data_IF_001997451745
#
_entry.id   IF_001997451745
#
_cell.length_a   1.000
_cell.length_b   1.000
_cell.length_c   1.000
_cell.angle_alpha   90.00
_cell.angle_beta   90.00
_cell.angle_gamma   90.00
#
_symmetry.space_group_name_H-M   'P 1'
#
loop_
_entity.id
_entity.type
_entity.pdbx_description
1 polymer ?
#
# COMPACT_ATOMS: atom_id res chain seq x y z
N UNK A 1 -18.13 -10.75 -19.11
CA UNK A 1 -17.90 -10.25 -18.28
C UNK A 1 -16.83 -8.95 -18.16
N UNK A 2 -16.90 -7.51 -17.88
CA UNK A 2 -15.79 -7.11 -18.26
C UNK A 2 -15.13 -6.53 -17.09
N UNK A 3 -13.84 -6.15 -17.36
CA UNK A 3 -13.10 -5.44 -16.27
C UNK A 3 -13.30 -3.98 -16.26
N UNK A 4 -13.93 -4.13 -15.16
CA UNK A 4 -13.96 -2.70 -14.61
C UNK A 4 -12.56 -1.77 -14.07
N UNK A 5 -11.84 -0.47 -14.75
CA UNK A 5 -11.16 0.01 -14.12
C UNK A 5 -11.25 1.15 -13.71
N UNK A 6 -10.69 1.09 -12.61
CA UNK A 6 -11.12 2.53 -12.04
C UNK A 6 -10.22 3.36 -11.73
N UNK A 7 -9.99 4.62 -12.65
CA UNK A 7 -8.85 6.25 -12.07
C UNK A 7 -9.25 6.83 -10.98
N UNK A 8 -7.77 7.06 -10.57
CA UNK A 8 -7.84 8.39 -9.80
C UNK A 8 -7.95 9.93 -11.07
N UNK A 9 -8.91 10.66 -10.43
CA UNK A 9 -9.56 11.85 -11.14
C UNK A 9 -10.36 12.14 -12.07
N UNK A 10 -11.27 10.59 -12.18
CA UNK A 10 -12.18 10.47 -13.12
C UNK A 10 -13.42 10.38 -12.49
N UNK A 11 -13.57 11.01 -10.87
CA UNK A 11 -14.47 11.05 -10.00
C UNK A 11 -15.10 11.99 -9.52
N UNK A 12 -16.41 12.73 -9.90
CA UNK A 12 -16.53 13.95 -8.98
C UNK A 12 -16.10 14.58 -8.07
N UNK A 13 -16.24 15.37 -7.38
CA UNK A 13 -16.12 16.49 -6.39
C UNK A 13 -16.26 15.13 -5.11
N UNK A 14 -14.50 15.64 -4.30
CA UNK A 14 -14.03 14.91 -3.34
C UNK A 14 -15.17 14.90 -2.15
N UNK A 15 -15.39 14.35 -1.08
CA UNK A 15 -16.90 13.97 0.02
C UNK A 15 -15.83 14.60 0.47
N UNK A 16 -16.66 15.01 1.86
CA UNK A 16 -15.88 15.49 3.41
C UNK A 16 -16.08 13.84 3.95
N UNK A 17 -15.09 12.89 4.83
CA UNK A 17 -15.17 11.90 5.91
C UNK A 17 -15.67 12.60 6.58
N UNK A 18 -16.51 11.33 7.23
CA UNK A 18 -17.50 11.44 8.49
C UNK A 18 -16.50 11.62 9.44
N UNK A 19 -16.68 13.05 10.12
CA UNK A 19 -16.05 12.67 11.47
C UNK A 19 -16.21 11.74 12.43
N UNK A 20 -17.08 11.00 12.50
CA UNK A 20 -17.20 9.94 13.77
C UNK A 20 -16.87 8.76 13.50
N UNK A 21 -16.15 8.61 12.27
CA UNK A 21 -14.82 7.75 12.22
C UNK A 21 -13.38 7.88 12.06
N UNK A 22 -13.41 8.90 12.51
CA UNK A 22 -11.60 10.31 12.35
C UNK A 22 -11.30 9.09 13.25
N UNK A 23 -11.85 8.88 14.76
CA UNK A 23 -10.46 8.35 15.68
C UNK A 23 -10.64 6.50 15.23
N UNK A 24 -11.19 6.15 14.58
CA UNK A 24 -11.27 4.73 14.50
C UNK A 24 -10.39 4.67 12.75
N UNK A 25 -10.25 5.41 12.10
CA UNK A 25 -9.29 5.08 11.09
C UNK A 25 -8.07 5.95 11.79
N UNK A 26 -7.50 6.69 12.15
CA UNK A 26 -6.93 7.47 13.11
C UNK A 26 -5.99 6.11 13.60
N UNK A 27 -6.61 4.97 14.10
CA UNK A 27 -5.92 3.93 15.06
C UNK A 27 -6.19 2.31 13.84
N UNK A 28 -6.34 2.33 12.60
CA UNK A 28 -6.61 1.41 11.33
C UNK A 28 -4.62 1.58 11.55
N UNK A 29 -4.02 0.57 11.55
CA UNK A 29 -3.10 0.49 11.74
C UNK A 29 -2.54 -1.41 11.94
N UNK A 30 -1.78 -1.91 10.65
CA UNK A 30 -1.26 -3.52 10.29
C UNK A 30 -0.17 -3.57 10.27
N UNK A 31 0.39 -4.47 10.64
CA UNK A 31 2.05 -4.93 10.25
C UNK A 31 1.86 -6.16 9.65
N UNK A 32 2.93 -6.24 9.24
CA UNK A 32 3.90 -7.94 8.90
C UNK A 32 5.54 -7.55 9.26
N UNK A 33 6.13 -8.79 9.23
CA UNK A 33 7.75 -8.81 9.86
C UNK A 33 8.18 -9.89 8.93
N UNK A 34 9.13 -10.19 8.47
CA UNK A 34 9.94 -11.25 7.95
C UNK A 34 11.44 -11.43 8.15
N UNK A 35 12.23 -12.04 8.34
CA UNK A 35 13.41 -12.59 7.70
C UNK A 35 14.46 -13.15 6.72
N UNK A 36 15.18 -12.07 5.52
CA UNK A 36 15.57 -12.57 4.73
C UNK A 36 16.92 -12.80 4.60
N UNK A 37 16.97 -13.59 4.26
CA UNK A 37 18.97 -14.12 3.73
C UNK A 37 19.22 -13.12 2.80
N UNK A 38 19.56 -12.18 2.69
CA UNK A 38 19.91 -11.49 2.26
C UNK A 38 20.43 -9.66 2.86
N UNK A 39 21.87 -8.78 2.17
CA UNK A 39 21.89 -7.69 2.98
C UNK A 39 20.83 -6.62 2.91
N UNK A 40 20.14 -5.53 4.04
CA UNK A 40 19.39 -4.46 3.91
C UNK A 40 19.01 -3.93 2.87
N UNK A 41 20.31 -3.61 2.19
CA UNK A 41 20.34 -2.69 0.72
C UNK A 41 20.34 -3.50 -0.72
N UNK A 42 19.84 -4.94 -0.77
CA UNK A 42 19.62 -5.49 -1.70
C UNK A 42 17.67 -5.63 -1.53
N UNK A 43 17.26 -5.77 -0.13
CA UNK A 43 15.84 -6.01 -0.11
C UNK A 43 15.07 -4.65 -0.22
N UNK A 44 15.92 -2.99 0.35
CA UNK A 44 15.59 -1.79 -0.01
C UNK A 44 15.57 -1.81 -1.55
N UNK A 45 16.43 -2.06 -2.29
CA UNK A 45 16.61 -1.99 -3.67
C UNK A 45 15.69 -2.83 -3.99
N UNK A 46 15.12 -4.04 -4.16
CA UNK A 46 13.68 -4.63 -4.38
C UNK A 46 12.40 -3.59 -4.31
N UNK A 47 12.45 -3.28 -2.96
CA UNK A 47 11.06 -2.55 -2.75
C UNK A 47 11.14 -0.64 -3.29
N UNK A 48 12.54 -0.62 -3.23
CA UNK A 48 12.19 0.81 -3.86
C UNK A 48 12.32 0.90 -5.35
N UNK A 49 12.36 0.01 -6.28
CA UNK A 49 12.13 -0.26 -7.45
C UNK A 49 10.43 -0.75 -7.84
N UNK A 50 9.70 0.18 -8.06
CA UNK A 50 7.92 -0.14 -7.49
C UNK A 50 7.67 -0.31 -8.73
N UNK A 51 8.67 -0.44 -10.22
CA UNK A 51 8.10 -1.00 -11.16
C UNK A 51 7.96 -2.67 -10.98
N UNK A 52 8.60 -3.43 -9.88
CA UNK A 52 8.75 -4.54 -9.37
C UNK A 52 7.75 -5.39 -8.29
N UNK A 53 7.01 -4.05 -7.92
CA UNK A 53 6.07 -4.69 -6.90
C UNK A 53 4.63 -5.45 -7.12
N UNK A 54 4.49 -5.79 -8.76
CA UNK A 54 3.90 -6.65 -8.91
C UNK A 54 4.68 -7.95 -8.91
N UNK A 55 5.71 -8.38 -8.46
CA UNK A 55 6.58 -9.52 -8.35
C UNK A 55 6.23 -10.47 -7.14
N UNK A 56 5.97 -9.12 -6.65
CA UNK A 56 5.90 -9.59 -4.61
C UNK A 56 4.56 -9.30 -4.27
N UNK A 57 4.06 -8.05 -4.47
CA UNK A 57 2.60 -7.89 -3.84
C UNK A 57 1.18 -8.53 -4.67
N UNK A 58 0.47 -9.40 -3.82
CA UNK A 58 -0.78 -9.94 -4.27
C UNK A 58 -1.42 -8.94 -4.59
N UNK A 59 -1.61 -8.06 -4.38
CA UNK A 59 -3.17 -6.93 -4.62
C UNK A 59 -2.39 -6.24 -5.72
N UNK A 60 -1.39 -5.40 -5.35
CA UNK A 60 -0.49 -4.35 -6.41
C UNK A 60 0.20 -4.92 -7.37
N UNK A 61 -0.53 -5.62 -8.57
CA UNK A 61 -0.20 -6.29 -9.34
C UNK A 61 0.90 -5.56 -10.48
N UNK A 62 1.32 -4.43 -10.41
CA UNK A 62 1.95 -3.56 -11.22
C UNK A 62 1.82 -2.05 -10.93
N UNK A 63 3.25 -1.49 -11.12
CA UNK A 63 3.15 -0.18 -11.06
C UNK A 63 4.10 0.66 -11.61
N UNK A 64 4.06 1.96 -12.22
CA UNK A 64 4.77 3.10 -13.28
C UNK A 64 4.89 4.35 -12.74
N UNK A 65 6.14 4.90 -12.88
CA UNK A 65 6.65 6.35 -12.37
C UNK A 65 6.09 7.03 -13.43
N UNK A 66 5.39 8.38 -12.49
CA UNK A 66 4.45 9.10 -13.18
C UNK A 66 6.09 10.55 -13.10
N UNK A 67 5.91 11.01 -14.39
CA UNK A 67 6.84 12.54 -14.74
C UNK A 67 8.25 11.84 -15.13
N UNK A 68 9.67 12.39 -14.99
CA UNK A 68 10.75 12.53 -15.31
C UNK A 68 11.18 11.35 -14.64
N UNK A 69 10.93 11.26 -13.36
CA UNK A 69 11.83 10.55 -12.52
C UNK A 69 11.78 8.77 -12.55
N UNK A 70 12.96 8.20 -12.58
CA UNK A 70 12.76 6.67 -12.74
C UNK A 70 13.43 6.26 -11.62
N UNK A 71 13.52 6.42 -10.35
CA UNK A 71 14.25 5.84 -9.24
C UNK A 71 13.05 6.12 -8.16
N UNK A 72 13.51 5.50 -6.98
CA UNK A 72 13.30 6.56 -5.67
C UNK A 72 13.93 7.66 -4.98
N UNK A 73 13.47 8.18 -4.78
CA UNK A 73 13.75 9.53 -3.97
C UNK A 73 12.25 10.38 -3.02
N UNK A 74 12.71 11.19 -1.88
CA UNK A 74 11.62 11.35 -1.22
C UNK A 74 10.58 12.65 -3.03
N UNK A 75 9.29 12.75 -2.59
CA UNK A 75 8.68 13.29 -3.65
C UNK A 75 8.75 12.57 -5.12
N UNK A 76 9.44 11.89 -4.80
CA UNK A 76 9.38 11.00 -6.38
C UNK A 76 7.57 10.30 -6.37
N UNK A 77 6.96 10.36 -7.86
CA UNK A 77 5.56 10.05 -7.65
C UNK A 77 5.79 8.69 -9.01
N UNK A 78 4.92 7.64 -8.60
CA UNK A 78 4.43 6.24 -8.74
C UNK A 78 2.72 6.40 -9.14
N UNK A 79 1.96 5.41 -10.34
CA UNK A 79 0.93 4.82 -9.63
C UNK A 79 0.95 3.24 -9.62
N UNK A 80 0.11 3.00 -8.59
CA UNK A 80 -0.27 1.77 -8.30
C UNK A 80 -1.60 0.90 -9.36
N UNK A 81 -0.87 -0.27 -9.87
CA UNK A 81 -2.18 -0.65 -10.44
C UNK A 81 -3.00 -1.93 -9.45
N UNK A 82 -4.14 -2.22 -8.52
CA UNK A 82 -4.24 -3.02 -8.02
C UNK A 82 -5.32 -3.38 -8.66
N UNK A 83 -5.52 -5.12 -8.03
CA UNK A 83 -6.57 -6.14 -8.66
C UNK A 83 -7.55 -6.70 -7.05
N UNK A 84 -8.23 -6.90 -7.49
CA UNK A 84 -9.30 -7.79 -6.17
C UNK A 84 -10.03 -8.84 -7.37
N UNK A 85 -10.21 -9.59 -6.69
CA UNK A 85 -11.53 -10.71 -7.03
C UNK A 85 -12.62 -10.11 -6.05
N UNK A 86 -14.28 -10.02 -6.67
CA UNK A 86 -15.47 -9.86 -6.21
C UNK A 86 -16.42 -10.79 -6.39
N UNK A 87 -17.35 -11.20 -6.15
CA UNK A 87 -18.11 -11.64 -6.12
C UNK A 87 -19.12 -11.81 -7.84
N UNK A 88 -19.30 -10.35 -8.58
CA UNK A 88 -19.25 -9.54 -9.63
C UNK A 88 -18.07 -10.14 -10.60
N UNK A 89 -17.01 -10.17 -10.20
CA UNK A 89 -15.96 -10.04 -11.21
C UNK A 89 -14.75 -9.80 -10.62
N UNK A 90 -13.96 -9.07 -11.98
CA UNK A 90 -12.53 -8.64 -11.64
C UNK A 90 -12.69 -7.34 -11.21
N UNK A 91 -12.29 -7.01 -10.57
CA UNK A 91 -12.33 -4.87 -10.02
C UNK A 91 -10.47 -4.58 -10.38
N UNK A 92 -10.17 -3.78 -11.12
CA UNK A 92 -8.84 -3.03 -11.49
C UNK A 92 -8.99 -1.79 -10.95
N UNK A 93 -7.92 -1.21 -9.77
CA UNK A 93 -8.25 0.34 -9.82
C UNK A 93 -6.29 0.68 -9.69
N UNK A 94 -6.65 2.06 -9.88
CA UNK A 94 -5.20 2.91 -10.32
C UNK A 94 -4.99 3.92 -9.08
N UNK A 95 -4.30 3.97 -8.02
CA UNK A 95 -4.27 4.86 -7.39
C UNK A 95 -2.39 6.07 -7.55
N UNK A 96 -3.00 7.21 -7.44
CA UNK A 96 -1.49 7.70 -7.42
C UNK A 96 -0.44 7.61 -6.19
N UNK A 97 0.74 7.42 -6.16
CA UNK A 97 1.38 7.41 -4.83
C UNK A 97 2.53 8.37 -4.78
N UNK A 98 2.78 8.83 -3.63
CA UNK A 98 3.88 9.69 -3.19
C UNK A 98 4.84 9.24 -2.18
N UNK A 99 6.42 9.35 -2.69
CA UNK A 99 7.34 8.85 -2.06
C UNK A 99 7.36 9.74 -0.81
N UNK A 100 7.59 9.47 0.55
CA UNK A 100 7.78 10.04 1.42
C UNK A 100 9.01 9.95 2.45
N UNK A 101 9.27 9.21 2.25
CA UNK A 101 10.55 8.06 2.88
C UNK A 101 11.70 7.71 1.58
N UNK A 102 13.05 7.37 1.59
CA UNK A 102 13.68 7.21 0.56
C UNK A 102 14.74 6.94 1.41
N UNK A 103 15.59 5.88 2.50
CA UNK A 103 16.52 6.13 3.12
C UNK A 103 17.37 4.55 2.63
N UNK A 104 17.98 4.48 1.79
CA UNK A 104 18.85 3.32 1.40
C UNK A 104 19.47 1.94 2.64
N UNK A 105 18.95 0.93 2.27
CA UNK A 105 19.06 -0.04 3.17
C UNK A 105 18.51 0.38 4.42
N UNK A 106 17.66 1.28 4.73
CA UNK A 106 16.89 0.98 6.26
C UNK A 106 15.20 1.50 5.99
N UNK A 107 15.13 2.22 4.88
CA UNK A 107 13.87 2.27 4.83
C UNK A 107 13.01 3.20 3.73
N UNK A 108 11.80 2.49 2.94
CA UNK A 108 11.21 3.05 2.12
C UNK A 108 9.44 3.17 2.03
N UNK A 109 9.25 4.16 2.22
CA UNK A 109 7.64 4.73 2.37
C UNK A 109 7.13 5.30 1.26
N UNK A 110 5.68 5.01 1.18
CA UNK A 110 4.62 5.84 0.06
C UNK A 110 3.54 6.47 0.87
N UNK A 111 2.98 7.42 0.31
CA UNK A 111 1.21 7.93 0.50
C UNK A 111 0.53 7.29 -0.40
N UNK A 112 -0.66 6.71 -0.38
CA UNK A 112 -1.08 6.39 -1.71
C UNK A 112 -2.30 6.94 -1.59
N UNK A 113 -2.53 8.36 -2.61
CA UNK A 113 -3.23 8.82 -2.36
C UNK A 113 -4.87 8.30 -2.89
N UNK A 114 -6.23 9.27 -2.85
CA UNK A 114 -7.86 9.20 -3.13
C UNK A 114 -7.70 8.79 -4.45
N UNK A 115 -8.70 8.81 -5.10
CA UNK A 115 -9.84 8.64 -5.68
C UNK A 115 -10.47 9.52 -6.49
N UNK A 116 -10.13 10.70 -6.05
CA UNK A 116 -10.57 12.03 -6.33
C UNK A 116 -9.75 13.02 -6.62
N UNK A 117 -8.88 13.14 -6.08
CA UNK A 117 -7.99 14.49 -6.23
C UNK A 117 -6.50 14.12 -5.79
N UNK A 118 -6.51 12.78 -5.50
CA UNK A 118 -5.44 12.13 -4.99
C UNK A 118 -4.27 13.12 -3.82
N UNK A 119 -5.25 13.26 -3.35
CA UNK A 119 -5.43 13.70 -1.64
C UNK A 119 -4.15 12.05 -0.69
N UNK A 120 -3.58 12.24 0.55
CA UNK A 120 -2.88 11.22 0.83
C UNK A 120 -4.25 10.59 1.74
N UNK A 121 -4.44 9.21 1.59
CA UNK A 121 -5.44 8.35 2.43
C UNK A 121 -5.03 7.47 3.25
N UNK A 122 -3.45 6.56 2.44
CA UNK A 122 -3.19 5.73 3.56
C UNK A 122 -1.41 5.92 3.36
N UNK A 123 -0.93 5.08 4.33
CA UNK A 123 1.10 5.20 4.79
C UNK A 123 1.55 3.78 4.50
N UNK A 124 1.88 3.69 3.64
CA UNK A 124 3.04 2.21 3.85
C UNK A 124 4.05 2.69 4.47
N UNK A 125 5.06 1.69 4.80
CA UNK A 125 6.41 2.15 5.22
C UNK A 125 6.87 0.51 5.71
N UNK A 126 8.36 0.51 4.46
CA UNK A 126 9.10 -0.63 4.66
C UNK A 126 10.34 -0.32 5.71
N UNK A 127 10.30 -0.99 6.87
CA UNK A 127 11.58 -0.75 7.30
C UNK A 127 12.47 -2.14 7.63
N UNK A 128 14.06 -1.41 7.14
CA UNK A 128 15.03 -2.72 7.23
C UNK A 128 15.56 -2.74 8.07
N UNK A 129 16.58 -4.07 8.75
CA UNK A 129 17.45 -3.94 9.77
C UNK A 129 17.91 -4.84 9.57
N UNK A 130 19.64 -4.81 9.38
CA UNK A 130 20.43 -5.85 9.49
C UNK A 130 20.32 -6.88 11.28
N UNK A 131 19.71 -7.95 10.81
CA UNK A 131 19.43 -8.87 11.85
C UNK A 131 20.82 -10.40 11.85
N UNK A 132 21.35 -10.49 11.14
CA UNK A 132 23.17 -11.17 11.18
C UNK A 132 23.65 -11.09 9.99
N UNK A 133 24.68 -11.25 9.96
CA UNK A 133 25.65 -11.44 8.48
C UNK A 133 25.06 -12.19 7.51
N UNK A 134 24.82 -11.17 6.74
CA UNK A 134 24.67 -11.76 5.50
C UNK A 134 22.62 -11.88 5.20
N UNK A 135 21.88 -11.38 7.20
CA UNK A 135 20.40 -11.23 6.39
C UNK A 135 19.99 -10.25 6.91
N UNK A 136 18.84 -9.84 6.99
CA UNK A 136 17.93 -8.45 7.37
C UNK A 136 16.74 -8.94 7.59
N UNK A 137 16.12 -8.24 8.94
CA UNK A 137 14.58 -8.02 8.98
C UNK A 137 13.89 -6.67 7.98
N UNK A 138 13.11 -7.10 7.63
CA UNK A 138 11.87 -6.40 7.10
C UNK A 138 10.46 -6.24 7.93
N UNK A 139 10.18 -4.94 8.03
CA UNK A 139 8.69 -4.71 8.35
C UNK A 139 7.93 -4.24 7.45
N UNK A 140 7.06 -4.15 6.97
CA UNK A 140 5.56 -3.39 6.69
C UNK A 140 4.53 -3.44 7.72
N UNK A 141 4.61 -1.81 7.04
CA UNK A 141 3.56 -1.14 8.16
C UNK A 141 2.79 -0.22 7.23
N UNK A 142 1.13 -0.75 6.78
CA UNK A 142 0.10 -0.06 6.48
C UNK A 142 -0.30 0.55 7.40
N UNK A 143 -0.78 1.94 7.54
CA UNK A 143 -1.61 2.88 8.12
C UNK A 143 -2.39 3.73 7.62
N UNK A 144 -4.20 3.70 8.09
CA UNK A 144 -4.75 5.00 7.36
C UNK A 144 -4.73 6.30 7.90
N UNK A 145 -5.05 7.42 7.15
CA UNK A 145 -4.76 8.75 7.21
C UNK A 145 -6.21 8.54 8.16
N UNK A 146 -6.46 9.68 8.87
CA UNK A 146 -7.53 10.32 9.90
C UNK A 146 -8.65 10.85 8.80
N UNK A 147 -8.65 11.08 8.43
CA UNK A 147 -9.40 12.15 6.88
C UNK A 147 -9.28 11.86 5.70
N UNK A 148 -8.10 10.38 5.50
CA UNK A 148 -8.13 10.01 3.87
C UNK A 148 -9.26 9.49 3.48
N UNK A 149 -9.83 9.38 2.28
CA UNK A 149 -10.53 8.52 1.72
C UNK A 149 -10.45 7.45 0.66
N UNK A 150 -10.28 6.48 1.40
CA UNK A 150 -10.16 4.97 0.84
C UNK A 150 -11.25 4.46 0.64
N UNK A 151 -11.57 3.13 0.19
CA UNK A 151 -12.66 2.54 -0.54
C UNK A 151 -13.03 2.05 1.00
N UNK A 152 -12.23 1.93 1.48
CA UNK A 152 -12.96 1.22 2.65
C UNK A 152 -13.00 2.36 4.12
N UNK A 153 -12.78 3.46 3.83
CA UNK A 153 -13.13 5.03 4.45
C UNK A 153 -14.72 5.18 4.04
N UNK A 154 -15.06 5.17 2.62
CA UNK A 154 -16.00 5.62 1.89
C UNK A 154 -17.33 4.21 2.33
N UNK A 155 -16.85 3.55 2.30
CA UNK A 155 -17.62 1.78 3.01
C UNK A 155 -18.31 1.98 4.19
N UNK A 156 -17.01 2.93 4.60
CA UNK A 156 -17.25 3.10 6.57
C UNK A 156 -18.67 4.34 6.70
N UNK A 157 -18.21 5.18 5.90
CA UNK A 157 -19.02 6.53 6.39
C UNK A 157 -20.44 6.38 5.88
N UNK A 158 -20.63 4.78 4.69
CA UNK A 158 -21.75 4.89 4.03
C UNK A 158 -22.57 4.22 5.09
N UNK A 159 -22.19 3.66 6.10
CA UNK A 159 -22.47 2.33 7.15
C UNK A 159 -21.76 2.67 8.53
N UNK A 160 -22.21 3.38 9.05
CA UNK A 160 -21.43 4.24 10.48
C UNK A 160 -21.79 2.52 11.70
N UNK A 161 -23.14 2.23 11.52
CA UNK A 161 -22.89 0.78 12.35
C UNK A 161 -22.30 -0.59 12.74
N UNK A 162 -22.14 -0.69 10.88
CA UNK A 162 -20.95 -1.57 10.72
C UNK A 162 -19.49 -1.20 10.01
N UNK A 163 -18.90 0.01 10.38
CA UNK A 163 -17.62 0.67 10.25
C UNK A 163 -16.71 -0.30 11.04
N UNK A 164 -16.75 -0.36 12.14
CA UNK A 164 -15.89 -1.02 13.06
C UNK A 164 -15.63 -2.66 12.52
N UNK A 165 -16.56 -2.96 12.10
CA UNK A 165 -16.45 -4.66 11.39
C UNK A 165 -16.02 -4.48 10.04
N UNK A 166 -15.92 -2.96 9.14
CA UNK A 166 -15.35 -3.14 7.69
C UNK A 166 -13.99 -3.21 8.12
N UNK A 167 -14.04 -1.99 8.75
CA UNK A 167 -12.29 -2.13 9.29
C UNK A 167 -11.30 -2.99 9.57
N UNK A 168 -12.26 -3.83 10.73
CA UNK A 168 -11.85 -5.48 11.12
C UNK A 168 -11.03 -5.96 10.30
N UNK A 169 -12.24 -6.44 9.40
CA UNK A 169 -12.35 -7.43 7.99
C UNK A 169 -11.09 -7.14 6.92
N UNK A 170 -10.94 -5.98 6.39
CA UNK A 170 -10.33 -5.03 5.41
C UNK A 170 -8.81 -5.54 6.52
N UNK A 171 -8.10 -4.98 7.91
CA UNK A 171 -7.35 -4.81 8.13
C UNK A 171 -6.53 -6.38 8.19
N UNK A 172 -7.38 -7.35 8.70
CA UNK A 172 -7.50 -8.88 8.20
C UNK A 172 -6.86 -9.08 7.26
N UNK A 173 -7.05 -9.01 6.22
CA UNK A 173 -7.21 -8.95 4.95
C UNK A 173 -5.78 -8.47 4.30
N UNK A 174 -5.33 -7.51 4.99
CA UNK A 174 -4.25 -6.29 4.49
C UNK A 174 -2.92 -7.08 5.20
N UNK A 175 -3.31 -7.91 6.22
CA UNK A 175 -2.31 -8.28 7.28
C UNK A 175 -1.66 -9.72 6.49
N UNK A 176 -2.23 -10.39 5.92
CA UNK A 176 -2.45 -11.51 5.25
C UNK A 176 -1.67 -11.27 4.05
N UNK A 177 -1.85 -9.98 3.56
CA UNK A 177 -1.68 -9.91 1.98
C UNK A 177 -0.16 -8.99 2.41
N UNK A 178 0.18 -8.55 3.69
CA UNK A 178 1.16 -7.87 3.84
C UNK A 178 2.42 -9.40 4.15
N UNK A 179 1.92 -10.20 4.76
CA UNK A 179 2.57 -11.58 5.02
C UNK A 179 3.09 -12.28 3.66
N UNK A 180 1.98 -12.29 2.72
CA UNK A 180 2.38 -13.01 1.53
C UNK A 180 3.43 -12.19 0.72
N UNK A 181 2.89 -10.74 0.77
CA UNK A 181 4.12 -9.75 -0.30
C UNK A 181 5.41 -10.02 0.92
N UNK A 182 5.73 -10.15 2.09
CA UNK A 182 6.96 -10.63 2.47
C UNK A 182 7.91 -11.97 2.29
N UNK A 183 6.94 -12.99 1.85
CA UNK A 183 6.95 -14.19 1.82
C UNK A 183 7.32 -14.73 0.46
N UNK A 184 6.59 -13.52 -0.89
CA UNK A 184 7.54 -13.63 -1.91
C UNK A 184 8.22 -12.79 -2.23
N UNK A 185 8.92 -11.36 -1.43
CA UNK A 185 9.97 -10.80 -1.40
C UNK A 185 11.14 -11.67 -1.36
N UNK A 186 11.29 -12.81 -0.10
CA UNK A 186 11.82 -13.78 0.41
C UNK A 186 12.21 -14.73 -0.52
N UNK A 187 11.25 -15.07 -1.21
CA UNK A 187 11.46 -16.26 -2.16
C UNK A 187 12.29 -15.31 -3.27
N UNK A 188 12.13 -14.07 -3.77
CA UNK A 188 12.73 -13.15 -4.67
C UNK A 188 14.18 -13.01 -4.68
N UNK A 189 14.38 -12.53 -3.33
CA UNK A 189 16.00 -12.47 -2.79
C UNK A 189 16.91 -13.50 -2.71
N UNK A 190 16.31 -14.92 -1.93
CA UNK A 190 17.16 -16.16 -1.56
C UNK A 190 17.50 -17.19 -3.01
N UNK A 191 16.77 -16.63 -4.03
CA UNK A 191 17.10 -17.56 -5.12
C UNK A 191 18.14 -16.73 -6.13
#
# INVERSE_FOLDING_TARGET
MGTEVSRWGEHGRRPVPDASNRELFARTVGCATTQIACPAVDAWALVADVTRIGEFSPECVGARWIGPDRRAHVGARFEGTNRARTATGELIWVRPCTIVVADPGRSFGFVVGDRYDGSPATHWLYELASATPGACRVTVTFRHLPDGLSGLRLLADSDLENAENFVAARLRELTEGMQTTLGHMKAVLEN
#
